data_IF_127650359107
#
_entry.id   IF_127650359107
#
_cell.length_a   1.000
_cell.length_b   1.000
_cell.length_c   1.000
_cell.angle_alpha   90.00
_cell.angle_beta   90.00
_cell.angle_gamma   90.00
#
_symmetry.space_group_name_H-M   'P 1'
#
loop_
_entity.id
_entity.type
_entity.pdbx_description
1 polymer ?
#
# COMPACT_ATOMS: atom_id res chain seq x y z
N UNK A 1 -5.83 53.46 54.38
CA UNK A 1 -6.19 53.43 53.01
C UNK A 1 -4.73 53.04 52.08
N UNK A 2 -3.60 53.74 52.20
CA UNK A 2 -2.64 52.55 51.61
C UNK A 2 -2.30 51.55 51.56
N UNK A 3 -2.07 50.74 52.82
CA UNK A 3 -1.51 49.61 53.20
C UNK A 3 -2.41 48.61 52.28
N UNK A 4 -3.65 48.59 52.50
CA UNK A 4 -4.82 47.84 51.77
C UNK A 4 -4.42 47.58 50.15
N UNK A 5 -3.67 48.79 49.29
CA UNK A 5 -3.72 48.92 48.07
C UNK A 5 -2.38 47.93 47.59
N UNK A 6 -1.05 47.70 48.44
CA UNK A 6 -0.54 47.12 48.55
C UNK A 6 -0.54 45.27 47.97
N UNK A 7 -1.58 45.32 49.24
CA UNK A 7 -1.33 43.80 49.38
C UNK A 7 -2.10 43.50 48.21
N UNK A 8 -3.16 44.23 47.35
CA UNK A 8 -4.16 43.78 46.70
C UNK A 8 -3.39 43.47 44.89
N UNK A 9 -1.92 44.42 45.34
CA UNK A 9 -1.00 44.55 43.68
C UNK A 9 -0.08 43.90 43.84
N UNK A 10 -0.02 43.07 44.66
CA UNK A 10 0.73 42.02 45.24
C UNK A 10 0.37 40.40 44.96
N UNK A 11 -0.91 40.33 45.91
CA UNK A 11 -1.78 39.43 45.07
C UNK A 11 -2.10 38.97 43.73
N UNK A 12 -2.65 40.12 43.39
CA UNK A 12 -2.50 40.47 42.09
C UNK A 12 -1.58 39.74 40.52
N UNK A 13 -0.24 40.48 41.38
CA UNK A 13 0.96 39.82 40.67
C UNK A 13 1.61 38.59 40.65
N UNK A 14 1.36 37.86 41.98
CA UNK A 14 1.45 36.49 41.98
C UNK A 14 0.34 35.53 41.50
N UNK A 15 -0.92 35.95 41.47
CA UNK A 15 -2.27 35.06 40.54
C UNK A 15 -1.09 35.50 38.88
N UNK A 16 -1.00 36.44 38.64
CA UNK A 16 -0.28 36.34 37.13
C UNK A 16 0.60 36.17 36.38
N UNK A 17 1.77 35.85 37.60
CA UNK A 17 2.90 34.91 37.74
C UNK A 17 2.48 33.31 37.52
N UNK A 18 1.52 33.30 38.35
CA UNK A 18 1.04 31.63 38.82
C UNK A 18 0.34 31.45 37.35
N UNK A 19 -0.20 32.02 36.88
CA UNK A 19 -1.42 31.79 35.22
C UNK A 19 -0.19 31.71 34.33
N UNK A 20 1.00 32.46 34.01
CA UNK A 20 1.94 32.72 33.14
C UNK A 20 3.12 31.52 33.27
N UNK A 21 2.95 31.15 34.29
CA UNK A 21 3.91 29.65 34.79
C UNK A 21 3.12 28.33 34.26
N UNK A 22 1.88 28.10 34.69
CA UNK A 22 1.06 26.77 34.07
C UNK A 22 0.50 27.27 32.94
N UNK A 23 0.56 28.32 32.37
CA UNK A 23 0.04 28.33 31.01
C UNK A 23 1.55 27.72 30.07
N UNK A 24 2.58 28.48 30.10
CA UNK A 24 4.21 27.61 29.84
C UNK A 24 4.53 26.08 30.14
N UNK A 25 3.59 25.49 31.25
CA UNK A 25 4.33 24.33 30.59
C UNK A 25 3.28 23.50 30.16
N UNK A 26 1.79 23.75 30.33
CA UNK A 26 0.54 23.36 29.19
C UNK A 26 1.07 23.69 27.74
N UNK A 27 1.81 24.64 27.22
CA UNK A 27 2.09 24.57 26.16
C UNK A 27 3.24 23.94 25.68
N UNK A 28 4.05 23.46 26.50
CA UNK A 28 5.46 23.09 25.95
C UNK A 28 5.25 20.91 26.10
N UNK A 29 3.87 21.09 27.00
CA UNK A 29 3.60 19.63 27.11
C UNK A 29 2.48 19.10 25.50
N UNK A 30 2.38 19.53 24.66
CA UNK A 30 1.42 19.41 23.72
C UNK A 30 2.55 20.00 21.59
N UNK A 31 3.52 20.07 21.60
CA UNK A 31 4.12 19.75 20.77
C UNK A 31 4.05 17.81 20.38
N UNK A 32 3.61 17.10 20.11
CA UNK A 32 3.53 16.64 19.04
C UNK A 32 3.94 16.40 17.56
N UNK A 33 5.46 16.68 17.80
CA UNK A 33 6.28 16.95 16.74
C UNK A 33 5.62 16.32 15.63
N UNK A 34 4.88 17.42 14.53
CA UNK A 34 4.74 16.85 12.93
C UNK A 34 5.48 15.49 13.39
N UNK A 35 5.07 14.75 12.58
CA UNK A 35 5.43 13.17 11.83
C UNK A 35 6.27 13.95 10.23
N UNK A 36 7.87 13.49 9.96
CA UNK A 36 8.33 14.15 9.04
C UNK A 36 8.14 13.01 8.03
N UNK A 37 7.45 13.09 6.97
CA UNK A 37 7.39 12.10 6.35
C UNK A 37 8.35 12.07 5.43
N UNK A 38 9.19 13.33 5.13
CA UNK A 38 10.32 13.10 4.50
C UNK A 38 10.46 12.74 2.82
N UNK A 39 9.08 13.30 2.00
CA UNK A 39 8.57 13.51 0.87
C UNK A 39 8.99 14.33 0.25
N UNK A 40 9.35 14.59 -1.05
CA UNK A 40 9.50 15.55 -2.16
C UNK A 40 7.99 16.67 -2.17
N UNK A 41 8.31 18.00 -2.20
CA UNK A 41 7.44 18.69 -2.34
C UNK A 41 6.37 18.29 -2.78
N UNK A 42 6.32 18.15 -4.56
CA UNK A 42 5.50 17.69 -5.38
C UNK A 42 4.63 16.40 -4.93
N UNK A 43 4.93 15.64 -3.99
CA UNK A 43 4.17 14.79 -3.91
C UNK A 43 3.37 15.19 -2.65
N UNK A 44 2.08 15.05 -2.56
CA UNK A 44 1.18 15.12 -1.52
C UNK A 44 0.95 14.16 -0.41
N UNK A 45 0.76 14.76 0.66
CA UNK A 45 0.73 13.48 1.98
C UNK A 45 -0.60 12.84 1.74
N UNK A 46 -0.50 11.52 2.13
CA UNK A 46 -1.56 10.66 2.29
C UNK A 46 -2.95 11.04 3.56
N UNK A 47 -3.88 10.82 3.18
CA UNK A 47 -4.88 10.41 3.86
C UNK A 47 -4.36 9.79 5.25
N UNK A 48 -4.55 10.33 6.18
CA UNK A 48 -4.05 10.06 7.90
C UNK A 48 -5.52 10.04 8.45
N UNK A 49 -5.93 8.88 8.89
CA UNK A 49 -6.80 8.52 9.66
C UNK A 49 -6.63 9.14 11.60
N UNK A 50 -7.86 10.07 11.81
CA UNK A 50 -7.52 11.50 12.66
C UNK A 50 -7.37 10.23 14.28
N UNK A 51 -7.82 9.19 14.51
CA UNK A 51 -7.57 7.99 15.13
C UNK A 51 -6.73 6.89 15.27
N UNK A 52 -5.59 7.20 14.34
CA UNK A 52 -3.91 6.76 14.10
C UNK A 52 -3.34 7.53 13.61
N UNK A 53 -2.98 8.88 13.95
CA UNK A 53 -1.90 10.08 13.65
C UNK A 53 -0.39 9.50 13.96
N UNK A 54 0.26 9.76 12.72
CA UNK A 54 1.86 9.46 12.34
C UNK A 54 2.51 10.36 13.63
N UNK A 55 3.22 9.44 14.18
CA UNK A 55 4.86 9.48 14.68
C UNK A 55 5.70 8.79 14.90
N UNK A 56 7.14 8.87 14.71
CA UNK A 56 8.14 8.12 14.50
C UNK A 56 8.18 6.96 15.31
N UNK A 57 7.96 7.11 16.64
CA UNK A 57 8.13 5.98 17.32
C UNK A 57 7.09 5.04 17.33
N UNK A 58 5.81 5.11 16.53
CA UNK A 58 4.44 4.25 16.27
C UNK A 58 5.52 3.55 14.59
N UNK A 59 5.66 4.72 14.02
CA UNK A 59 6.70 3.94 13.06
C UNK A 59 7.43 3.12 12.97
N UNK A 60 8.34 3.26 13.95
CA UNK A 60 9.40 2.19 14.32
C UNK A 60 8.71 0.80 14.95
N UNK A 61 7.61 1.00 16.11
CA UNK A 61 7.30 0.12 16.69
C UNK A 61 6.65 -0.83 15.52
N UNK A 62 5.70 0.21 14.31
CA UNK A 62 5.23 -0.93 13.05
C UNK A 62 6.35 -1.61 12.46
N UNK A 63 7.52 -0.82 12.19
CA UNK A 63 8.85 -1.79 11.70
C UNK A 63 8.88 -3.11 12.25
N UNK A 64 9.17 -3.02 13.62
CA UNK A 64 9.70 -4.24 14.86
C UNK A 64 8.38 -5.17 14.75
N UNK A 65 7.14 -4.58 14.34
CA UNK A 65 6.29 -5.57 14.36
C UNK A 65 6.08 -6.54 12.78
N UNK A 66 5.96 -5.63 11.81
CA UNK A 66 5.85 -5.68 10.21
C UNK A 66 6.91 -7.20 10.31
N UNK A 67 8.29 -7.33 11.06
CA UNK A 67 9.40 -7.89 11.15
C UNK A 67 9.23 -9.82 11.97
N UNK A 68 8.07 -9.24 12.86
CA UNK A 68 8.22 -10.18 14.13
C UNK A 68 7.45 -11.32 13.32
N UNK A 69 8.56 -12.85 13.55
CA UNK A 69 8.04 -14.08 13.38
C UNK A 69 7.32 -14.44 14.57
N UNK A 70 7.17 -14.31 15.33
CA UNK A 70 6.22 -14.77 16.51
C UNK A 70 4.94 -14.09 16.16
N UNK A 71 4.39 -13.57 15.89
CA UNK A 71 3.26 -13.40 15.20
C UNK A 71 2.63 -14.37 14.10
N UNK A 72 3.49 -15.49 13.72
CA UNK A 72 2.65 -16.29 13.47
C UNK A 72 2.58 -17.47 14.24
N UNK A 73 1.55 -18.55 13.54
CA UNK A 73 1.25 -19.98 14.29
C UNK A 73 2.17 -21.00 14.26
N UNK A 74 3.53 -20.60 13.19
CA UNK A 74 4.71 -21.06 13.41
C UNK A 74 6.02 -20.56 13.93
N UNK A 75 5.69 -19.20 14.56
CA UNK A 75 6.82 -18.35 14.23
C UNK A 75 8.23 -18.20 13.41
N UNK A 76 7.69 -18.63 12.34
CA UNK A 76 8.62 -18.38 11.09
C UNK A 76 8.13 -17.32 9.89
N UNK A 77 6.91 -17.19 10.21
CA UNK A 77 6.64 -16.54 9.06
C UNK A 77 5.80 -14.92 9.75
N UNK A 78 6.53 -13.74 8.94
CA UNK A 78 5.92 -12.20 9.63
C UNK A 78 5.04 -12.17 8.25
N UNK A 79 4.97 -10.41 7.90
CA UNK A 79 4.58 -9.57 7.28
C UNK A 79 5.76 -9.67 5.93
N UNK A 80 7.06 -9.76 6.65
CA UNK A 80 8.05 -9.13 5.61
C UNK A 80 8.36 -11.06 5.01
N UNK A 81 7.64 -11.68 5.44
CA UNK A 81 7.76 -12.95 4.40
C UNK A 81 7.37 -12.81 3.23
N UNK A 82 5.83 -12.36 3.10
CA UNK A 82 5.11 -11.95 1.65
C UNK A 82 5.65 -10.66 1.29
N UNK A 83 5.77 -9.97 1.85
CA UNK A 83 6.53 -8.53 1.90
C UNK A 83 8.13 -8.37 1.54
N UNK A 84 8.61 -8.79 0.63
CA UNK A 84 9.87 -8.70 0.95
C UNK A 84 10.69 -7.29 0.18
N UNK A 85 11.42 -6.09 1.11
CA UNK A 85 11.40 -4.59 0.45
C UNK A 85 12.71 -4.94 -0.44
N UNK A 86 13.75 -5.97 -0.89
CA UNK A 86 14.10 -6.39 -2.44
C UNK A 86 13.44 -6.42 -3.24
N UNK A 87 11.64 -7.05 -3.19
CA UNK A 87 10.97 -6.59 -4.27
C UNK A 87 9.87 -6.00 -4.04
N UNK A 88 10.59 -4.49 -3.73
CA UNK A 88 9.32 -3.58 -3.14
C UNK A 88 8.14 -3.79 -2.27
N UNK A 89 8.63 -4.82 -1.58
CA UNK A 89 7.70 -5.30 -0.66
C UNK A 89 6.41 -6.71 -1.18
N UNK A 90 6.92 -7.13 -2.21
CA UNK A 90 6.66 -8.72 -2.51
C UNK A 90 7.14 -9.81 -2.18
N UNK A 91 6.14 -10.95 -2.90
CA UNK A 91 6.74 -11.88 -2.43
C UNK A 91 8.02 -12.98 -3.86
N UNK A 92 7.72 -12.45 -5.05
CA UNK A 92 8.00 -12.60 -6.06
C UNK A 92 7.61 -14.09 -6.49
N UNK A 93 6.92 -14.93 -6.33
CA UNK A 93 5.89 -16.07 -6.09
C UNK A 93 4.33 -15.56 -6.82
N UNK A 94 3.91 -16.66 -7.93
CA UNK A 94 3.02 -16.56 -8.36
C UNK A 94 1.49 -16.39 -7.41
N UNK A 95 1.34 -16.85 -6.23
CA UNK A 95 0.57 -17.07 -5.33
C UNK A 95 1.45 -17.16 -4.21
N UNK A 96 0.85 -16.65 -2.85
CA UNK A 96 1.57 -16.26 -1.24
C UNK A 96 1.10 -17.49 -0.75
N UNK A 97 1.90 -18.27 -0.43
CA UNK A 97 2.15 -19.37 0.63
C UNK A 97 2.01 -19.03 2.02
N UNK A 98 0.90 -19.38 2.81
CA UNK A 98 0.71 -19.10 4.34
C UNK A 98 1.67 -19.66 5.16
N UNK A 99 1.57 -19.31 6.24
CA UNK A 99 2.43 -20.84 7.45
C UNK A 99 1.71 -21.54 7.71
N UNK A 100 1.16 -22.16 7.04
CA UNK A 100 0.77 -23.90 7.31
C UNK A 100 0.44 -24.50 5.89
N UNK A 101 0.78 -23.76 4.96
CA UNK A 101 1.25 -24.06 3.21
C UNK A 101 0.52 -24.10 2.22
N UNK A 102 -1.05 -23.23 3.05
CA UNK A 102 -2.09 -23.08 2.18
C UNK A 102 -1.64 -21.98 1.15
N UNK A 103 -2.03 -22.43 -0.05
CA UNK A 103 -2.01 -21.50 -1.23
C UNK A 103 -3.06 -20.36 -1.70
N UNK A 104 -2.78 -18.89 -1.35
CA UNK A 104 -3.26 -17.83 -1.95
C UNK A 104 -4.11 -18.02 -3.36
N UNK A 105 -5.24 -17.35 -3.70
CA UNK A 105 -5.79 -17.62 -4.73
C UNK A 105 -5.13 -16.19 -5.25
N UNK A 106 -4.56 -15.18 -4.66
CA UNK A 106 -4.09 -14.01 -5.20
C UNK A 106 -2.29 -13.85 -5.09
N UNK A 107 -1.85 -12.75 -5.86
CA UNK A 107 -0.19 -12.75 -5.83
C UNK A 107 -0.08 -11.73 -4.61
N UNK A 108 0.79 -11.41 -3.92
CA UNK A 108 1.45 -10.69 -3.23
C UNK A 108 1.31 -9.07 -3.45
N UNK A 109 0.68 -8.27 -3.31
CA UNK A 109 0.54 -6.91 -4.00
C UNK A 109 1.98 -6.05 -3.51
N UNK A 110 2.29 -5.40 -4.19
CA UNK A 110 3.31 -4.12 -3.29
C UNK A 110 2.56 -3.29 -1.94
N UNK A 111 3.28 -3.17 -1.34
CA UNK A 111 3.06 -2.20 -0.24
C UNK A 111 3.82 -0.89 -0.70
N UNK A 112 4.26 -0.78 -1.86
CA UNK A 112 4.85 1.12 -2.12
C UNK A 112 3.84 1.66 -2.28
N UNK A 113 3.78 2.99 -1.39
CA UNK A 113 2.63 3.85 -1.74
C UNK A 113 1.36 3.29 -1.01
N UNK A 114 1.12 2.53 -0.31
CA UNK A 114 -0.20 1.79 0.07
C UNK A 114 -0.76 2.69 0.66
N UNK A 115 -0.08 3.96 1.40
CA UNK A 115 -0.78 4.98 1.99
C UNK A 115 -1.80 5.49 1.25
N UNK A 116 -1.71 5.69 -0.16
CA UNK A 116 -2.22 6.30 -0.94
C UNK A 116 -3.43 5.77 -1.49
N UNK A 117 -3.89 3.94 -1.47
CA UNK A 117 -5.12 3.56 -1.67
C UNK A 117 -5.96 3.53 -0.55
N UNK A 118 -7.45 4.32 -1.38
CA UNK A 118 -8.61 4.62 -0.95
C UNK A 118 -8.94 3.13 -0.01
N UNK A 119 -8.86 2.37 -0.75
CA UNK A 119 -9.75 1.06 -0.98
C UNK A 119 -8.23 -0.08 -0.60
N UNK A 120 -7.76 -1.18 -0.69
CA UNK A 120 -6.96 -2.21 -0.35
C UNK A 120 -7.40 -3.23 -0.85
N UNK A 121 -6.03 -4.51 -0.89
CA UNK A 121 -6.16 -5.56 -1.78
C UNK A 121 -6.59 -5.50 -3.22
N UNK A 122 -6.93 -6.88 -3.20
CA UNK A 122 -7.09 -6.79 -5.11
C UNK A 122 -8.69 -6.19 -5.34
N UNK A 123 -9.42 -6.48 -4.73
CA UNK A 123 -10.94 -6.37 -5.35
C UNK A 123 -11.38 -5.96 -4.46
N UNK A 124 -11.53 -5.68 -3.23
CA UNK A 124 -12.20 -5.18 -1.85
C UNK A 124 -12.71 -4.00 -1.48
N UNK A 125 -13.78 -3.26 -2.48
CA UNK A 125 -14.36 -2.50 -1.71
C UNK A 125 -14.58 -1.81 -0.42
N UNK A 126 -14.79 -2.79 0.45
CA UNK A 126 -15.12 -1.93 1.79
C UNK A 126 -13.63 -2.27 2.69
N UNK A 127 -12.55 -2.90 2.22
CA UNK A 127 -11.28 -2.57 2.75
C UNK A 127 -10.78 -1.54 3.10
N UNK A 128 -10.99 -0.46 3.62
CA UNK A 128 -10.78 0.85 3.09
C UNK A 128 -9.48 1.33 4.47
N UNK A 129 -9.12 0.73 5.28
CA UNK A 129 -8.15 0.64 6.18
C UNK A 129 -6.89 -0.05 6.65
N UNK A 130 -5.75 0.16 6.69
CA UNK A 130 -4.63 -0.36 6.85
C UNK A 130 -5.16 -1.38 8.32
N UNK A 131 -5.19 -0.68 9.12
CA UNK A 131 -5.64 -1.11 10.64
C UNK A 131 -6.92 -2.39 10.76
N UNK A 132 -7.63 -2.34 9.75
CA UNK A 132 -8.61 -3.32 9.60
C UNK A 132 -7.81 -4.50 8.49
N UNK A 133 -7.41 -4.23 7.58
CA UNK A 133 -6.96 -4.87 6.52
C UNK A 133 -5.35 -5.71 7.26
N UNK A 134 -4.82 -5.33 8.11
CA UNK A 134 -3.91 -6.15 8.96
C UNK A 134 -4.35 -7.20 9.86
N UNK A 135 -5.73 -7.33 10.44
CA UNK A 135 -6.63 -8.24 11.14
C UNK A 135 -6.56 -9.36 10.13
N UNK A 136 -6.91 -9.14 9.06
CA UNK A 136 -6.97 -10.21 7.38
C UNK A 136 -5.84 -11.25 7.41
N UNK A 137 -4.25 -10.99 7.48
CA UNK A 137 -3.52 -11.59 7.68
C UNK A 137 -3.22 -12.64 8.78
N UNK A 138 -3.45 -11.84 9.87
CA UNK A 138 -3.07 -11.83 11.23
C UNK A 138 -3.93 -13.23 11.28
N UNK A 139 -5.35 -13.04 11.53
CA UNK A 139 -6.58 -13.46 12.22
C UNK A 139 -7.55 -14.53 10.73
N UNK A 140 -7.29 -14.66 9.81
CA UNK A 140 -7.34 -15.43 8.44
C UNK A 140 -7.96 -16.76 8.71
N UNK A 141 -8.74 -17.46 8.27
CA UNK A 141 -9.15 -18.59 8.72
C UNK A 141 -8.87 -19.61 7.41
N UNK A 142 -9.10 -19.00 6.23
CA UNK A 142 -9.04 -19.78 4.82
C UNK A 142 -8.72 -18.46 3.42
N UNK A 143 -7.51 -18.97 3.04
CA UNK A 143 -6.20 -19.72 3.18
C UNK A 143 -5.76 -18.88 4.67
N UNK A 144 -5.09 -20.07 5.19
CA UNK A 144 -4.91 -19.38 6.50
C UNK A 144 -3.10 -18.15 5.85
N UNK A 145 -2.53 -17.49 6.21
CA UNK A 145 -1.65 -16.30 6.27
C UNK A 145 -0.74 -16.64 7.61
N UNK A 146 -1.26 -16.09 8.71
CA UNK A 146 -0.16 -15.58 9.80
C UNK A 146 -0.84 -16.68 10.77
N UNK A 147 -2.16 -17.05 10.85
CA UNK A 147 -2.48 -19.05 11.67
C UNK A 147 -2.75 -18.23 13.03
N UNK A 148 -3.30 -16.76 13.78
CA UNK A 148 -3.25 -16.59 14.80
C UNK A 148 -4.73 -16.35 15.33
N UNK A 149 -5.64 -16.90 14.54
CA UNK A 149 -7.49 -17.10 14.76
C UNK A 149 -7.47 -17.30 16.58
N UNK A 150 -8.20 -16.47 17.50
CA UNK A 150 -8.73 -16.87 19.01
C UNK A 150 -6.84 -17.02 19.40
N UNK A 151 -5.98 -16.38 18.88
CA UNK A 151 -4.94 -16.69 20.02
C UNK A 151 -4.32 -14.95 20.24
N UNK A 152 -5.52 -13.74 20.27
CA UNK A 152 -4.98 -12.45 20.40
C UNK A 152 -4.53 -12.51 21.36
N UNK A 153 -4.63 -13.32 23.21
CA UNK A 153 -4.55 -13.02 24.27
C UNK A 153 -2.78 -13.43 24.39
N UNK A 154 -2.87 -14.67 23.23
CA UNK A 154 -1.33 -15.28 23.05
C UNK A 154 -0.26 -14.40 22.47
N UNK A 155 -0.62 -13.69 21.82
CA UNK A 155 -0.01 -12.54 21.01
C UNK A 155 0.24 -11.32 21.78
N UNK A 156 -0.72 -11.01 22.65
CA UNK A 156 -0.27 -9.92 23.47
C UNK A 156 0.46 -10.41 25.03
N UNK A 157 0.35 -11.41 24.95
CA UNK A 157 1.22 -11.67 26.36
C UNK A 157 2.92 -11.37 25.90
N UNK A 158 3.01 -12.58 25.00
CA UNK A 158 4.57 -12.38 24.03
C UNK A 158 4.40 -11.26 24.02
N UNK A 159 4.16 -10.16 23.21
CA UNK A 159 4.55 -8.74 23.33
C UNK A 159 4.60 -8.00 25.03
N UNK A 160 3.72 -8.76 25.95
CA UNK A 160 3.97 -8.11 27.26
C UNK A 160 5.41 -8.34 27.95
N UNK A 161 5.58 -9.64 27.80
CA UNK A 161 6.79 -10.36 28.49
C UNK A 161 8.09 -10.27 27.69
N UNK A 162 8.18 -9.68 26.12
CA UNK A 162 9.06 -9.34 25.47
C UNK A 162 10.13 -7.85 26.18
N UNK A 163 11.82 -7.79 25.71
CA UNK A 163 12.42 -7.08 26.58
C UNK A 163 12.13 -5.45 25.96
N UNK A 164 11.58 -5.48 24.95
CA UNK A 164 12.11 -4.43 23.79
C UNK A 164 10.32 -3.79 23.67
N UNK A 165 9.29 -4.40 23.62
CA UNK A 165 7.92 -3.93 23.30
C UNK A 165 7.06 -3.09 24.33
N UNK A 166 7.30 -3.53 25.58
CA UNK A 166 6.37 -3.01 26.28
C UNK A 166 7.13 -1.10 26.16
N UNK A 167 8.16 -0.62 26.14
CA UNK A 167 8.54 0.11 26.10
C UNK A 167 8.34 1.35 24.65
N UNK A 168 8.58 0.10 23.79
CA UNK A 168 8.30 0.90 22.59
C UNK A 168 6.56 1.32 22.16
N UNK A 169 5.80 0.51 22.93
CA UNK A 169 4.52 0.58 22.76
C UNK A 169 3.85 1.67 24.08
N UNK A 170 4.80 2.03 24.96
CA UNK A 170 4.63 3.41 25.73
C UNK A 170 4.83 4.36 25.18
N UNK A 171 5.88 4.59 24.37
CA UNK A 171 6.16 5.60 23.27
C UNK A 171 5.88 5.70 22.01
N UNK A 172 5.09 4.56 21.67
CA UNK A 172 4.65 5.06 20.61
C UNK A 172 3.08 5.43 20.44
N UNK A 173 2.33 4.99 21.86
CA UNK A 173 1.03 5.33 22.41
C UNK A 173 0.92 5.88 23.87
N UNK A 174 1.81 7.27 23.56
CA UNK A 174 1.62 8.10 25.15
C UNK A 174 0.37 8.76 25.62
N UNK A 175 0.28 8.15 26.84
CA UNK A 175 -1.00 8.67 27.48
C UNK A 175 -1.93 7.41 27.84
N UNK A 176 -1.46 6.39 27.04
CA UNK A 176 -2.55 5.54 26.89
C UNK A 176 -1.97 4.24 28.24
N UNK A 177 -3.19 4.04 29.25
CA UNK A 177 -2.42 3.50 29.93
C UNK A 177 -2.58 1.85 29.74
N UNK A 178 -3.26 1.16 28.95
CA UNK A 178 -2.59 -0.04 28.88
C UNK A 178 -2.56 -0.13 26.97
N UNK A 179 -1.23 0.18 26.65
CA UNK A 179 -0.50 0.29 24.75
C UNK A 179 -0.53 -0.97 24.64
N UNK A 180 -0.63 -2.23 24.74
CA UNK A 180 -0.35 -3.17 23.97
C UNK A 180 -1.50 -3.87 24.06
N UNK A 181 -2.73 -3.77 23.27
CA UNK A 181 -3.43 -3.98 22.64
C UNK A 181 -4.02 -4.48 21.44
N UNK A 182 -4.98 -4.90 20.78
CA UNK A 182 -5.20 -5.32 19.55
C UNK A 182 -5.16 -4.22 18.50
N UNK A 183 -6.02 -3.24 18.67
CA UNK A 183 -6.13 -1.96 18.09
C UNK A 183 -4.81 -0.76 18.11
N UNK A 184 -3.62 -0.95 18.71
CA UNK A 184 -2.21 -0.40 18.82
C UNK A 184 -1.13 -1.35 18.14
N UNK A 185 -1.92 -2.98 18.05
CA UNK A 185 -0.74 -3.82 17.51
C UNK A 185 -1.38 -3.52 15.81
N UNK A 186 -2.61 -3.27 15.43
CA UNK A 186 -2.76 -3.34 13.81
C UNK A 186 -2.75 -1.71 13.68
N UNK A 187 -2.73 -0.41 14.40
CA UNK A 187 -2.17 1.06 14.48
C UNK A 187 -0.61 1.26 14.26
N UNK A 188 -0.21 0.30 14.94
CA UNK A 188 1.95 0.24 14.75
C UNK A 188 1.69 -0.29 13.27
N UNK A 189 1.65 -1.38 12.94
CA UNK A 189 1.65 -1.52 11.69
C UNK A 189 1.29 -0.65 10.75
N UNK A 190 -0.14 -0.49 10.85
CA UNK A 190 -0.20 0.34 9.37
C UNK A 190 0.35 1.83 9.35
N UNK A 191 0.88 2.49 10.79
CA UNK A 191 1.64 3.62 10.36
C UNK A 191 3.46 3.20 9.94
N UNK A 192 3.72 1.96 9.87
CA UNK A 192 4.86 1.87 9.11
C UNK A 192 4.66 1.45 8.00
N UNK A 193 2.95 0.75 7.58
CA UNK A 193 3.16 0.91 6.46
C UNK A 193 2.77 2.12 5.60
N UNK A 194 1.63 2.78 5.87
CA UNK A 194 1.76 4.49 5.59
C UNK A 194 3.19 4.96 5.53
N UNK A 195 4.24 5.04 6.20
CA UNK A 195 5.80 5.32 5.85
C UNK A 195 6.45 4.41 4.60
N UNK A 196 5.87 3.49 3.82
CA UNK A 196 6.54 3.00 2.67
C UNK A 196 6.28 3.95 1.33
N UNK A 197 6.74 5.24 1.35
CA UNK A 197 6.68 6.00 0.23
C UNK A 197 7.65 5.37 -0.68
N UNK A 198 7.55 5.32 -2.16
CA UNK A 198 8.45 5.33 -3.10
C UNK A 198 8.25 6.59 -4.05
N UNK A 199 9.37 7.30 -3.87
CA UNK A 199 9.12 8.51 -4.80
C UNK A 199 10.43 9.15 -4.99
N UNK A 200 11.46 8.20 -5.22
CA UNK A 200 12.88 8.89 -5.64
C UNK A 200 13.34 7.48 -7.01
N UNK A 201 12.54 7.49 -7.76
CA UNK A 201 12.86 6.58 -8.84
C UNK A 201 13.29 7.77 -9.87
N UNK A 202 13.78 7.45 -11.17
CA UNK A 202 14.29 8.16 -12.24
C UNK A 202 13.32 8.92 -12.90
N UNK A 203 12.58 8.20 -13.02
CA UNK A 203 11.46 9.34 -13.44
C UNK A 203 10.38 10.07 -12.54
N UNK A 204 10.71 10.01 -11.43
CA UNK A 204 10.59 11.13 -10.30
C UNK A 204 11.60 12.35 -10.65
N UNK A 205 12.72 12.12 -10.53
CA UNK A 205 13.78 13.22 -10.81
C UNK A 205 13.91 13.19 -12.44
N UNK A 206 13.12 13.04 -13.12
CA UNK A 206 13.03 13.85 -14.73
C UNK A 206 11.48 14.19 -14.19
N UNK A 207 10.60 13.93 -13.81
CA UNK A 207 9.71 14.46 -14.01
C UNK A 207 8.78 15.81 -13.17
N UNK A 208 9.59 15.23 -12.31
CA UNK A 208 9.80 16.45 -10.65
C UNK A 208 10.64 17.13 -10.21
N UNK A 209 11.80 16.53 -10.42
CA UNK A 209 12.93 17.19 -9.96
C UNK A 209 13.65 18.00 -11.09
N UNK A 210 13.27 18.05 -12.04
CA UNK A 210 13.74 18.73 -13.31
C UNK A 210 15.29 18.62 -14.04
N UNK A 211 15.76 17.08 -13.86
CA UNK A 211 16.35 16.85 -14.31
C UNK A 211 16.38 15.67 -15.38
N UNK A 212 16.10 16.12 -16.42
CA UNK A 212 16.24 16.08 -18.17
C UNK A 212 16.65 14.39 -18.24
N UNK A 213 18.04 14.63 -17.68
CA UNK A 213 18.71 13.38 -18.57
C UNK A 213 18.69 12.24 -17.08
N UNK A 214 17.65 12.46 -16.53
CA UNK A 214 17.46 10.80 -15.17
C UNK A 214 16.44 9.80 -16.05
N UNK A 215 16.32 10.09 -17.19
CA UNK A 215 15.80 8.77 -17.77
C UNK A 215 16.04 9.17 -19.60
N UNK A 216 16.03 7.62 -20.26
CA UNK A 216 17.00 7.69 -21.21
C UNK A 216 15.83 8.21 -22.56
N UNK A 217 16.09 8.54 -23.23
CA UNK A 217 15.34 8.86 -24.63
C UNK A 217 14.34 7.94 -25.16
N UNK A 218 14.89 6.34 -24.97
CA UNK A 218 13.40 5.63 -25.11
C UNK A 218 12.48 5.52 -24.22
N UNK A 219 12.88 5.86 -22.49
CA UNK A 219 12.08 5.98 -21.73
C UNK A 219 10.85 7.44 -22.05
N UNK A 220 11.52 8.40 -22.59
CA UNK A 220 10.39 9.36 -23.06
C UNK A 220 9.41 8.76 -23.98
N UNK A 221 9.98 8.54 -25.23
CA UNK A 221 8.94 8.05 -26.30
C UNK A 221 8.14 6.99 -25.17
N UNK A 222 8.32 5.82 -24.42
CA UNK A 222 7.87 5.04 -24.15
C UNK A 222 6.45 5.51 -22.75
N UNK A 223 6.85 7.21 -22.36
CA UNK A 223 6.14 7.34 -21.69
C UNK A 223 4.96 8.43 -22.87
N UNK A 224 5.12 8.59 -23.84
CA UNK A 224 4.40 9.48 -24.65
C UNK A 224 3.56 8.28 -25.41
N UNK A 225 3.99 6.86 -25.52
CA UNK A 225 3.39 5.82 -25.80
C UNK A 225 2.23 5.82 -24.60
N UNK A 226 2.98 5.48 -23.13
CA UNK A 226 2.01 5.38 -22.26
C UNK A 226 0.76 6.28 -22.04
N UNK A 227 1.11 7.40 -22.42
CA UNK A 227 -0.17 8.34 -22.40
C UNK A 227 -0.60 8.32 -23.96
N UNK A 228 -0.76 7.84 -24.77
CA UNK A 228 -1.75 8.05 -25.70
C UNK A 228 -2.82 7.11 -25.84
N UNK A 229 -4.05 8.04 -26.82
CA UNK A 229 -5.06 7.32 -26.68
C UNK A 229 -4.81 6.08 -27.60
N UNK A 230 -3.89 5.81 -28.09
CA UNK A 230 -3.76 4.33 -29.11
C UNK A 230 -3.39 3.00 -27.63
N UNK A 231 -2.80 3.46 -26.56
CA UNK A 231 -2.36 2.51 -25.37
C UNK A 231 -3.36 2.81 -24.30
N UNK A 232 -4.23 3.69 -24.23
CA UNK A 232 -4.69 4.25 -23.39
C UNK A 232 -4.70 3.77 -21.57
N UNK A 233 -3.31 3.71 -21.48
CA UNK A 233 -2.42 2.81 -19.94
C UNK A 233 -2.88 3.99 -19.01
N UNK A 234 -3.34 4.80 -19.50
CA UNK A 234 -3.14 6.43 -18.44
C UNK A 234 -4.27 6.54 -17.92
N UNK A 235 -5.41 6.36 -18.45
CA UNK A 235 -6.84 5.79 -17.71
C UNK A 235 -6.89 5.14 -16.75
N UNK A 236 -6.01 3.74 -16.11
CA UNK A 236 -6.27 2.93 -15.36
C UNK A 236 -4.68 3.31 -14.69
N UNK A 237 -3.81 3.90 -14.77
CA UNK A 237 -2.29 3.98 -14.43
C UNK A 237 -1.85 5.44 -14.17
N UNK A 238 -2.75 6.29 -14.03
CA UNK A 238 -2.56 7.59 -14.55
C UNK A 238 -1.71 8.14 -12.79
N UNK A 239 -1.68 9.50 -13.08
CA UNK A 239 -1.85 10.50 -11.95
C UNK A 239 0.09 10.39 -11.34
N UNK A 240 0.10 10.81 -9.64
CA UNK A 240 1.47 10.49 -9.25
C UNK A 240 1.78 9.07 -8.66
N UNK A 241 0.59 8.70 -8.44
CA UNK A 241 1.20 7.04 -7.71
C UNK A 241 0.47 6.15 -8.70
N UNK A 242 0.22 6.32 -10.23
CA UNK A 242 0.27 5.10 -11.51
C UNK A 242 -0.80 4.23 -11.16
N UNK A 243 -1.98 5.31 -10.75
CA UNK A 243 -3.10 3.89 -10.39
C UNK A 243 -4.28 5.07 -10.61
N UNK A 244 -5.61 4.88 -11.01
CA UNK A 244 -7.05 5.50 -10.87
C UNK A 244 -7.17 5.24 -9.10
N UNK A 245 -7.08 4.46 -8.55
CA UNK A 245 -7.46 4.38 -7.12
C UNK A 245 -6.48 5.17 -6.00
N UNK A 246 -6.64 6.32 -5.89
CA UNK A 246 -6.26 7.45 -5.15
C UNK A 246 -6.72 8.28 -4.57
N UNK A 247 -6.30 8.54 -3.36
CA UNK A 247 -6.63 9.47 -2.13
C UNK A 247 -5.27 9.88 -1.34
N UNK A 248 -5.51 11.20 -1.37
CA UNK A 248 -4.09 12.61 -0.60
C UNK A 248 -4.89 13.57 0.02
N UNK A 249 -4.21 14.25 0.51
CA UNK A 249 -4.44 15.46 1.56
C UNK A 249 -5.20 16.83 0.73
N UNK A 250 -4.72 16.91 -1.06
CA UNK A 250 -4.89 18.00 -1.88
C UNK A 250 -6.19 17.09 -2.75
N UNK A 251 -7.13 16.29 -2.60
CA UNK A 251 -8.06 15.65 -2.91
C UNK A 251 -9.70 15.73 -2.72
N UNK A 252 -10.48 16.26 -3.14
CA UNK A 252 -11.72 16.62 -2.29
C UNK A 252 -12.72 15.31 -1.64
N UNK A 253 -12.22 14.29 -2.94
CA UNK A 253 -12.66 12.93 -3.25
C UNK A 253 -12.11 12.02 -3.04
N UNK A 254 -12.07 10.87 -2.62
CA UNK A 254 -11.52 9.78 -3.68
C UNK A 254 -12.05 9.06 -4.39
N UNK A 255 -10.74 8.59 -5.12
CA UNK A 255 -11.33 7.86 -6.63
C UNK A 255 -11.30 6.38 -6.13
N UNK A 256 -12.00 5.55 -6.89
CA UNK A 256 -11.83 4.24 -7.08
C UNK A 256 -12.62 3.73 -7.94
N UNK A 257 -11.59 2.57 -8.57
CA UNK A 257 -12.17 1.77 -9.70
C UNK A 257 -11.47 0.49 -9.68
N UNK A 258 -12.43 -0.06 -10.45
CA UNK A 258 -12.46 -1.42 -10.82
C UNK A 258 -12.10 -1.93 -11.96
N UNK A 259 -11.54 -2.83 -12.48
CA UNK A 259 -11.47 -3.19 -14.30
C UNK A 259 -11.17 -4.40 -14.49
N UNK A 260 -12.08 -5.19 -15.35
CA UNK A 260 -11.99 -6.29 -16.21
C UNK A 260 -10.95 -5.59 -17.31
N UNK A 261 -10.11 -6.47 -17.43
CA UNK A 261 -8.81 -6.67 -18.23
C UNK A 261 -9.12 -7.46 -19.12
N UNK A 262 -9.87 -8.84 -19.34
CA UNK A 262 -9.75 -9.62 -20.00
C UNK A 262 -8.45 -10.67 -19.93
N UNK A 263 -8.45 -11.17 -18.79
CA UNK A 263 -7.19 -11.76 -18.29
C UNK A 263 -8.17 -13.54 -18.54
N UNK A 264 -9.35 -13.44 -18.32
CA UNK A 264 -9.96 -14.74 -18.60
C UNK A 264 -11.41 -14.65 -19.19
N UNK A 265 -11.79 -16.29 -19.98
CA UNK A 265 -13.38 -16.01 -20.25
C UNK A 265 -13.17 -16.99 -20.58
N UNK A 266 -13.60 -18.24 -19.72
CA UNK A 266 -13.39 -19.60 -19.05
C UNK A 266 -14.66 -20.41 -19.76
N UNK A 267 -15.89 -19.73 -19.76
CA UNK A 267 -17.27 -20.62 -20.16
C UNK A 267 -17.45 -19.41 -21.39
N UNK A 268 -16.98 -18.25 -21.72
CA UNK A 268 -17.26 -17.68 -23.38
C UNK A 268 -18.45 -16.41 -22.49
N UNK A 269 -18.65 -16.21 -21.50
CA UNK A 269 -19.56 -15.66 -20.67
C UNK A 269 -19.47 -14.53 -19.90
N UNK A 270 -18.04 -14.52 -19.58
CA UNK A 270 -17.38 -13.35 -19.13
C UNK A 270 -16.46 -14.32 -17.67
N UNK A 271 -16.66 -15.95 -17.53
CA UNK A 271 -16.18 -15.91 -15.91
C UNK A 271 -14.45 -16.10 -16.30
N UNK A 272 -14.33 -15.84 -14.91
CA UNK A 272 -13.21 -15.56 -14.04
C UNK A 272 -13.05 -17.21 -13.19
N UNK A 273 -11.29 -17.74 -13.02
CA UNK A 273 -11.34 -18.58 -11.96
C UNK A 273 -12.40 -18.46 -10.93
N UNK A 274 -13.04 -19.76 -10.63
CA UNK A 274 -14.17 -19.35 -9.04
C UNK A 274 -13.67 -18.83 -8.09
N UNK A 275 -12.40 -19.68 -7.56
CA UNK A 275 -11.55 -18.91 -6.26
C UNK A 275 -10.81 -17.94 -6.63
N UNK A 276 -11.17 -16.69 -7.76
CA UNK A 276 -10.74 -15.22 -7.86
C UNK A 276 -11.67 -14.56 -8.61
N UNK A 277 -12.58 -14.15 -8.62
CA UNK A 277 -13.60 -13.72 -9.54
C UNK A 277 -13.92 -11.92 -8.97
N UNK A 278 -12.60 -11.45 -8.17
CA UNK A 278 -12.58 -10.10 -8.15
C UNK A 278 -13.87 -9.14 -7.58
N UNK A 279 -14.16 -8.58 -7.37
CA UNK A 279 -15.37 -7.38 -6.93
C UNK A 279 -16.75 -8.23 -7.06
N UNK A 280 -16.67 -9.32 -8.29
CA UNK A 280 -18.07 -10.43 -7.66
C UNK A 280 -18.22 -11.18 -6.53
N UNK A 281 -17.44 -11.26 -5.85
CA UNK A 281 -16.93 -12.07 -4.62
C UNK A 281 -17.44 -11.29 -3.71
N UNK A 282 -17.83 -9.89 -3.83
CA UNK A 282 -18.29 -9.45 -2.31
C UNK A 282 -19.67 -8.68 -2.91
N UNK A 283 -20.41 -8.27 -4.01
CA UNK A 283 -21.36 -7.94 -4.90
C UNK A 283 -22.33 -8.94 -5.08
N UNK A 284 -21.91 -10.32 -5.32
CA UNK A 284 -22.61 -11.08 -6.84
C UNK A 284 -23.21 -10.09 -7.97
N UNK A 285 -22.73 -9.24 -8.05
CA UNK A 285 -23.86 -8.28 -9.50
C UNK A 285 -22.21 -9.15 -11.09
N UNK A 286 -23.44 -9.48 -11.73
CA UNK A 286 -22.47 -10.44 -12.72
C UNK A 286 -21.93 -9.43 -13.68
N UNK A 287 -21.90 -7.84 -13.47
CA UNK A 287 -21.38 -7.13 -14.27
C UNK A 287 -19.86 -6.75 -13.67
N UNK A 288 -19.95 -7.50 -12.48
CA UNK A 288 -18.43 -7.51 -11.34
C UNK A 288 -17.41 -8.24 -11.45
N UNK A 289 -18.12 -9.39 -12.52
CA UNK A 289 -17.02 -10.45 -13.04
C UNK A 289 -15.74 -10.04 -13.04
N UNK A 290 -14.60 -10.69 -12.55
CA UNK A 290 -13.11 -10.41 -13.40
C UNK A 290 -12.47 -8.85 -13.02
N UNK A 291 -13.43 -7.93 -12.17
CA UNK A 291 -12.79 -6.82 -12.07
C UNK A 291 -12.24 -6.64 -10.84
N UNK A 292 -11.40 -5.87 -10.80
CA UNK A 292 -10.08 -5.78 -9.95
C UNK A 292 -9.39 -4.11 -9.84
N UNK A 293 -8.76 -3.88 -9.18
CA UNK A 293 -7.71 -2.85 -8.96
C UNK A 293 -7.21 -2.57 -9.57
N UNK A 294 -6.66 -1.61 -10.52
CA UNK A 294 -5.44 -0.94 -10.69
C UNK A 294 -4.40 -0.68 -10.19
N UNK A 295 -3.23 -1.80 -9.82
CA UNK A 295 -2.52 -1.38 -8.68
C UNK A 295 -1.24 -0.84 -9.05
N UNK A 296 -0.75 0.13 -8.38
CA UNK A 296 0.30 1.03 -8.84
C UNK A 296 1.41 0.47 -9.36
N UNK A 297 2.23 1.28 -10.26
CA UNK A 297 3.06 0.47 -11.69
C UNK A 297 4.43 1.49 -10.93
N UNK A 298 4.82 2.01 -9.79
CA UNK A 298 5.71 2.34 -8.78
C UNK A 298 6.49 1.06 -8.83
N UNK A 299 7.52 0.51 -8.97
CA UNK A 299 8.29 -0.60 -8.73
C UNK A 299 7.94 -1.56 -9.57
N UNK A 300 7.08 -1.41 -10.73
CA UNK A 300 6.46 -2.58 -11.46
C UNK A 300 7.33 -3.70 -11.73
N UNK A 301 8.62 -3.01 -12.14
CA UNK A 301 10.24 -4.00 -12.85
C UNK A 301 10.62 -5.15 -11.56
N UNK A 302 10.09 -4.67 -10.21
CA UNK A 302 10.54 -6.04 -9.28
C UNK A 302 9.27 -6.43 -8.86
N UNK A 303 8.52 -6.32 -9.24
CA UNK A 303 7.10 -6.79 -8.69
C UNK A 303 6.47 -8.06 -9.50
N UNK A 304 7.34 -9.06 -10.36
CA UNK A 304 7.06 -10.18 -11.01
C UNK A 304 6.70 -11.26 -10.43
N UNK A 305 5.74 -12.25 -10.37
CA UNK A 305 4.95 -11.93 -11.70
C UNK A 305 3.49 -11.13 -11.39
N UNK A 306 2.82 -11.10 -12.36
CA UNK A 306 1.67 -9.93 -12.69
C UNK A 306 0.66 -10.51 -12.71
N UNK A 307 -0.01 -9.74 -12.84
CA UNK A 307 -1.68 -9.83 -12.29
C UNK A 307 -2.28 -10.10 -10.68
N UNK A 308 -3.13 -10.35 -11.13
CA UNK A 308 -4.28 -10.96 -9.50
C UNK A 308 -3.41 -11.72 -8.92
N UNK A 309 -3.51 -13.06 -9.79
CA UNK A 309 -3.13 -14.52 -9.44
C UNK A 309 -1.53 -14.79 -10.52
N UNK A 310 -0.85 -13.71 -10.44
CA UNK A 310 0.77 -13.63 -10.76
C UNK A 310 0.66 -14.45 -11.97
N UNK A 311 -0.13 -14.62 -12.70
CA UNK A 311 -0.58 -15.82 -14.02
C UNK A 311 0.40 -15.33 -15.52
N UNK A 312 1.13 -14.31 -15.39
CA UNK A 312 2.08 -13.54 -16.81
C UNK A 312 3.27 -13.37 -15.58
N UNK A 313 4.56 -14.03 -16.12
CA UNK A 313 5.39 -14.03 -16.04
C UNK A 313 6.41 -12.69 -16.07
N UNK A 314 6.11 -11.72 -17.07
CA UNK A 314 7.25 -10.63 -17.69
C UNK A 314 6.42 -9.53 -17.96
N UNK A 315 6.80 -8.77 -18.14
CA UNK A 315 6.52 -6.82 -18.02
C UNK A 315 6.10 -6.99 -20.07
N UNK A 316 7.16 -7.86 -20.75
CA UNK A 316 6.86 -7.99 -22.13
C UNK A 316 6.04 -9.00 -22.27
N UNK A 317 5.34 -9.93 -21.86
CA UNK A 317 3.79 -10.80 -21.58
C UNK A 317 3.08 -9.58 -21.53
N UNK A 318 3.01 -8.76 -20.20
CA UNK A 318 1.92 -8.36 -19.91
C UNK A 318 2.03 -7.06 -21.24
N UNK A 319 2.63 -6.25 -21.87
CA UNK A 319 2.51 -5.74 -22.67
C UNK A 319 1.52 -6.58 -24.07
N UNK A 320 1.95 -7.74 -24.20
CA UNK A 320 1.00 -8.60 -25.18
C UNK A 320 -0.07 -9.38 -24.67
N UNK A 321 -0.35 -9.40 -23.33
CA UNK A 321 -1.74 -9.23 -23.10
C UNK A 321 -2.81 -8.08 -23.32
N UNK A 322 -2.15 -6.67 -23.41
CA UNK A 322 -2.79 -5.64 -23.72
C UNK A 322 -2.34 -5.55 -25.41
N UNK A 323 -1.96 -5.54 -26.26
CA UNK A 323 -1.71 -5.55 -27.44
C UNK A 323 -2.82 -6.08 -28.31
N UNK A 324 -3.11 -7.81 -27.56
CA UNK A 324 -4.19 -8.51 -27.95
C UNK A 324 -5.53 -8.30 -27.64
N UNK A 325 -5.97 -7.04 -26.41
CA UNK A 325 -6.90 -6.63 -25.80
C UNK A 325 -7.44 -7.59 -24.76
N UNK A 326 -6.51 -8.43 -24.64
CA UNK A 326 -7.23 -9.49 -23.43
C UNK A 326 -6.36 -10.53 -23.53
N UNK A 327 -6.08 -11.96 -22.78
CA UNK A 327 -5.28 -13.13 -22.86
C UNK A 327 -6.11 -14.29 -24.07
N UNK A 328 -5.48 -15.12 -24.42
CA UNK A 328 -5.91 -15.92 -25.10
C UNK A 328 -5.28 -17.26 -24.37
N UNK A 329 -6.16 -17.90 -23.78
CA UNK A 329 -5.81 -19.24 -23.17
C UNK A 329 -6.44 -20.68 -23.79
N UNK A 330 -5.37 -21.39 -25.07
CA UNK A 330 -5.84 -22.37 -25.83
C UNK A 330 -5.96 -23.53 -25.49
N UNK A 331 -6.00 -23.95 -24.05
CA UNK A 331 -5.99 -25.35 -23.45
C UNK A 331 -5.66 -25.52 -22.17
N UNK A 332 -6.67 -26.78 -21.23
CA UNK A 332 -6.69 -26.80 -19.99
C UNK A 332 -8.07 -26.19 -19.66
N UNK A 333 -7.80 -26.28 -17.87
CA UNK A 333 -9.50 -26.11 -17.50
C UNK A 333 -9.31 -24.22 -17.39
N UNK A 334 -8.83 -23.70 -17.56
CA UNK A 334 -8.89 -21.88 -17.79
C UNK A 334 -8.64 -21.63 -19.39
N UNK A 335 -8.72 -22.28 -20.04
CA UNK A 335 -9.01 -22.06 -21.76
C UNK A 335 -10.20 -21.00 -21.54
N UNK A 336 -9.87 -20.19 -22.98
CA UNK A 336 -10.86 -19.13 -22.93
C UNK A 336 -9.84 -18.28 -23.69
N UNK A 337 -11.02 -17.33 -24.33
CA UNK A 337 -10.30 -15.90 -25.34
C UNK A 337 -10.50 -14.72 -24.26
N UNK A 338 -9.94 -13.98 -23.63
CA UNK A 338 -10.13 -12.93 -22.87
C UNK A 338 -10.38 -11.74 -23.67
N UNK A 339 -9.84 -11.75 -25.00
CA UNK A 339 -10.52 -10.58 -25.58
C UNK A 339 -11.90 -10.05 -26.18
N UNK A 340 -12.79 -11.36 -26.16
CA UNK A 340 -13.89 -11.43 -26.25
C UNK A 340 -14.89 -11.66 -24.42
N UNK A 341 -14.32 -11.43 -23.56
CA UNK A 341 -15.10 -11.37 -22.13
C UNK A 341 -15.74 -9.69 -22.47
N UNK A 342 -17.27 -10.51 -21.93
CA UNK A 342 -18.37 -9.41 -22.52
C UNK A 342 -18.13 -8.31 -21.41
N UNK A 343 -17.40 -8.33 -20.05
CA UNK A 343 -17.27 -7.11 -19.06
C UNK A 343 -16.05 -6.82 -18.81
N UNK A 344 -14.87 -6.91 -19.67
CA UNK A 344 -13.89 -6.49 -20.46
C UNK A 344 -14.22 -4.71 -20.02
N UNK A 345 -12.98 -4.08 -20.11
CA UNK A 345 -12.84 -2.51 -20.03
C UNK A 345 -12.92 -1.99 -21.56
N UNK A 346 -13.80 -0.93 -22.18
CA UNK A 346 -14.01 -0.52 -23.24
C UNK A 346 -12.32 0.05 -23.90
N UNK A 347 -11.84 0.26 -23.02
CA UNK A 347 -10.08 1.14 -23.01
C UNK A 347 -8.80 -0.38 -23.60
N UNK A 348 -9.54 -1.24 -23.60
CA UNK A 348 -8.81 -2.67 -23.42
C UNK A 348 -9.31 -3.43 -24.66
N UNK A 349 -9.00 -2.50 -25.81
CA UNK A 349 -9.62 -2.89 -27.46
C UNK A 349 -8.75 -3.41 -27.71
N UNK A 350 -7.28 -3.24 -27.72
CA UNK A 350 -6.14 -4.05 -28.20
C UNK A 350 -5.23 -2.74 -29.07
N UNK A 351 -4.03 -3.22 -29.46
CA UNK A 351 -3.35 -2.24 -30.12
C UNK A 351 -1.70 -2.85 -30.60
N UNK A 352 -1.13 -1.76 -31.68
CA UNK A 352 0.03 -2.41 -32.40
C UNK A 352 1.37 -2.04 -32.22
N UNK A 353 2.26 -2.46 -31.44
CA UNK A 353 3.53 -1.59 -31.54
C UNK A 353 4.66 -2.78 -32.14
N UNK A 354 5.59 -1.90 -32.93
CA UNK A 354 6.55 -2.45 -33.39
C UNK A 354 7.18 -2.75 -31.96
N UNK A 355 8.75 -3.77 -32.51
CA UNK A 355 9.61 -3.92 -31.55
C UNK A 355 10.49 -3.01 -30.71
N UNK A 356 10.28 -2.42 -31.61
CA UNK A 356 11.08 -0.34 -30.88
C UNK A 356 10.44 0.08 -29.83
N UNK A 357 9.01 -0.08 -30.16
CA UNK A 357 7.98 1.23 -29.31
C UNK A 357 7.59 0.04 -28.13
N UNK A 358 7.90 -1.02 -28.29
CA UNK A 358 7.78 -2.45 -27.18
C UNK A 358 8.74 -1.74 -26.16
N UNK A 359 9.89 -1.91 -26.60
CA UNK A 359 11.34 -1.50 -25.55
C UNK A 359 11.11 -0.41 -25.34
N UNK A 360 10.78 0.61 -25.75
CA UNK A 360 10.30 2.25 -24.93
C UNK A 360 9.69 1.72 -24.26
N UNK A 361 8.18 1.26 -24.51
CA UNK A 361 7.42 1.23 -23.14
C UNK A 361 8.30 0.66 -22.14
N UNK A 362 8.80 -0.45 -22.24
CA UNK A 362 9.46 -1.11 -21.22
C UNK A 362 10.80 -0.28 -20.57
N UNK A 363 11.08 0.31 -21.34
CA UNK A 363 12.35 1.65 -20.79
C UNK A 363 11.51 2.63 -19.86
N UNK A 364 10.13 2.94 -20.29
CA UNK A 364 9.50 4.06 -19.28
C UNK A 364 9.40 2.68 -18.03
N UNK A 365 8.46 1.82 -18.07
CA UNK A 365 8.31 1.11 -16.84
C UNK A 365 9.55 0.58 -15.79
N UNK A 366 10.59 0.48 -16.33
CA UNK A 366 11.74 0.15 -15.79
C UNK A 366 11.82 1.14 -15.05
N UNK A 367 11.88 2.79 -15.95
CA UNK A 367 12.19 3.77 -14.73
C UNK A 367 11.11 4.34 -13.92
N UNK A 368 10.12 3.85 -13.51
CA UNK A 368 9.60 3.68 -11.92
C UNK A 368 9.97 2.87 -11.34
N UNK A 369 11.00 2.60 -10.91
CA UNK A 369 11.76 1.67 -10.27
C UNK A 369 12.73 3.01 -9.37
N UNK A 370 12.18 2.32 -7.76
CA UNK A 370 12.91 3.05 -6.60
C UNK A 370 14.01 2.77 -6.00
N UNK A 371 15.15 2.47 -6.42
CA UNK A 371 16.49 1.85 -5.71
C UNK A 371 16.44 2.34 -4.43
N UNK A 372 16.53 3.52 -4.31
CA UNK A 372 16.54 3.80 -2.81
C UNK A 372 15.19 3.38 -1.64
N UNK A 373 14.20 3.39 -2.59
CA UNK A 373 13.23 2.93 -1.32
C UNK A 373 13.49 1.19 -1.18
N UNK A 374 13.88 0.47 -2.26
CA UNK A 374 13.89 -1.45 -2.28
C UNK A 374 15.38 -1.36 -1.09
N UNK A 375 16.70 -0.96 -0.90
CA UNK A 375 17.30 -0.63 0.24
C UNK A 375 17.35 0.67 1.17
N UNK A 376 16.20 1.25 1.49
CA UNK A 376 15.85 2.53 2.76
C UNK A 376 16.49 1.71 3.97
N UNK A 377 17.61 1.87 4.97
CA UNK A 377 17.39 1.24 6.25
C UNK A 377 15.98 1.44 6.96
N UNK A 378 15.09 2.52 6.95
CA UNK A 378 14.49 2.83 7.48
C UNK A 378 13.34 2.06 7.56
N UNK A 379 13.00 1.21 6.30
CA UNK A 379 12.46 0.08 5.80
C UNK A 379 12.85 -1.29 6.36
N UNK A 380 14.08 -1.71 6.60
CA UNK A 380 14.90 -2.55 6.86
C UNK A 380 14.31 -3.67 7.63
N UNK A 381 14.66 -4.72 8.13
CA UNK A 381 14.57 -5.90 9.45
C UNK A 381 15.41 -5.33 10.41
N UNK A 382 14.81 -4.64 11.75
CA UNK A 382 15.72 -3.92 12.58
C UNK A 382 16.21 -4.72 13.55
#
# INVERSE_FOLDING_TARGET
MKLSRWFTLLTICLYSVCLSMGMSTAISASSTSAYNWNIPVWMPKPTVPADNPMNSQKVELGRHLFYEQRLSITGEFSCATCHLQKLAFTDGKTVAVGATGEKHPRNSMSLANIAYNPVLTWANPLITKLENQALVPIFGEHPVEMGMVGREKQILAMLRDDSKYPQMFKDAFRNEKNPINPSNLTKALAAFERSLISVSSPYDKYRFGGDANAISPAAKRGEKLFNSEDLECFHCHGGINFTDSVMHEKLAFQEIAFHNTGLYNIDGKGSYPANNTGVYEITSKPTDMGRFKAPTLRNIALTAPYMHDGSIATLEEVIDHYQEGGRTIHTGELAGIGSTNPFKSEFISGFKLSECEKQDLLAFLRSLTDEEFIKNPAFSNP
#
